data_IF_126562523182
#
_entry.id   IF_126562523182
#
_cell.length_a   1.000
_cell.length_b   1.000
_cell.length_c   1.000
_cell.angle_alpha   90.00
_cell.angle_beta   90.00
_cell.angle_gamma   90.00
#
_symmetry.space_group_name_H-M   'P 1'
#
loop_
_entity.id
_entity.type
_entity.pdbx_description
1 polymer ?
#
# COMPACT_ATOMS: atom_id res chain seq x y z
N UNK A 1 54.64 -3.81 -39.73
CA UNK A 1 52.92 -3.34 -39.82
C UNK A 1 52.75 -3.02 -38.63
N UNK A 2 52.58 -2.20 -38.47
CA UNK A 2 51.84 -1.26 -36.81
C UNK A 2 50.51 -1.85 -36.75
N UNK A 3 49.89 -2.42 -35.91
CA UNK A 3 49.20 -2.98 -35.35
C UNK A 3 47.82 -1.77 -34.52
N UNK A 4 47.20 -1.19 -34.75
CA UNK A 4 46.43 0.15 -34.88
C UNK A 4 45.58 -0.73 -33.89
N UNK A 5 45.66 -0.53 -32.31
CA UNK A 5 44.51 -0.55 -31.32
C UNK A 5 43.74 0.19 -31.05
N UNK A 6 42.36 -0.10 -31.43
CA UNK A 6 41.72 1.30 -31.52
C UNK A 6 40.79 1.09 -29.40
N UNK A 7 41.59 1.82 -28.52
CA UNK A 7 40.62 1.43 -27.26
C UNK A 7 39.01 2.16 -27.75
N UNK A 8 38.36 1.60 -27.85
CA UNK A 8 36.37 1.59 -27.42
C UNK A 8 36.46 2.38 -25.85
N UNK A 9 36.25 3.84 -25.40
CA UNK A 9 35.86 3.93 -24.33
C UNK A 9 34.84 3.96 -24.25
N UNK A 10 34.46 2.94 -23.19
CA UNK A 10 32.73 2.94 -22.94
C UNK A 10 32.75 4.30 -21.47
N UNK A 11 32.13 5.26 -21.80
CA UNK A 11 31.93 6.07 -21.04
C UNK A 11 30.92 5.54 -20.20
N UNK A 12 30.94 5.83 -18.90
CA UNK A 12 29.86 5.17 -17.84
C UNK A 12 28.49 6.27 -18.06
N UNK A 13 27.37 5.92 -18.06
CA UNK A 13 26.00 6.58 -17.89
C UNK A 13 26.30 7.09 -16.41
N UNK A 14 26.56 8.44 -15.99
CA UNK A 14 25.98 9.15 -14.82
C UNK A 14 24.70 8.94 -14.70
N UNK A 15 23.88 7.94 -14.11
CA UNK A 15 22.37 8.28 -13.93
C UNK A 15 22.20 9.20 -13.05
N UNK A 16 22.56 10.67 -13.21
CA UNK A 16 21.79 11.78 -12.01
C UNK A 16 20.69 11.38 -11.39
N UNK A 17 20.50 11.31 -10.01
CA UNK A 17 19.41 11.53 -9.42
C UNK A 17 18.49 12.74 -9.37
N UNK A 18 17.34 12.66 -10.05
CA UNK A 18 16.55 14.16 -10.37
C UNK A 18 16.82 14.85 -8.91
N UNK A 19 17.44 15.94 -9.00
CA UNK A 19 18.08 16.65 -7.52
C UNK A 19 15.93 17.22 -7.12
N UNK A 20 15.78 16.75 -5.52
CA UNK A 20 14.33 17.52 -5.15
C UNK A 20 14.70 19.07 -5.49
N UNK A 21 13.72 19.43 -5.43
CA UNK A 21 12.66 21.10 -5.40
C UNK A 21 13.59 21.49 -4.13
N UNK A 22 13.81 22.34 -3.95
CA UNK A 22 13.85 23.44 -2.29
C UNK A 22 12.75 23.21 -1.86
N UNK A 23 11.87 23.60 -2.23
CA UNK A 23 10.12 23.85 -1.51
C UNK A 23 9.90 22.25 -1.09
N UNK A 24 10.55 21.22 -1.75
CA UNK A 24 10.08 19.32 -1.14
C UNK A 24 10.99 19.09 -0.44
N UNK A 25 12.41 19.94 -0.46
CA UNK A 25 13.67 19.13 0.17
C UNK A 25 13.51 19.81 1.61
N UNK A 26 12.91 21.33 1.58
CA UNK A 26 12.53 21.47 2.69
C UNK A 26 10.92 20.82 3.53
N UNK A 27 10.21 20.42 3.19
CA UNK A 27 9.25 19.56 3.58
C UNK A 27 9.79 18.47 4.03
N UNK A 28 10.94 17.78 3.30
CA UNK A 28 11.77 16.45 3.80
C UNK A 28 12.12 16.18 4.91
N UNK A 29 12.88 17.54 5.57
CA UNK A 29 13.60 17.67 6.51
C UNK A 29 12.76 18.00 7.42
N UNK A 30 11.04 18.04 7.72
CA UNK A 30 10.26 17.87 8.30
C UNK A 30 10.45 16.24 9.01
N UNK A 31 10.50 15.04 8.28
CA UNK A 31 11.07 13.75 8.69
C UNK A 31 9.69 13.37 7.65
N UNK A 32 9.99 13.95 6.27
CA UNK A 32 9.31 12.79 5.12
C UNK A 32 10.31 12.12 4.50
N UNK A 33 9.82 10.76 3.98
CA UNK A 33 10.47 10.05 3.11
C UNK A 33 9.87 9.98 1.88
N UNK A 34 10.32 10.37 0.67
CA UNK A 34 9.71 10.65 -0.23
C UNK A 34 9.74 9.33 -0.79
N UNK A 35 9.10 8.80 -1.55
CA UNK A 35 8.72 7.24 -2.53
C UNK A 35 8.90 7.60 -3.78
N UNK A 36 8.52 8.19 -4.46
CA UNK A 36 8.15 8.34 -5.82
C UNK A 36 7.11 9.43 -6.34
N UNK A 37 7.41 10.30 -7.34
CA UNK A 37 6.80 11.25 -7.99
C UNK A 37 5.82 10.79 -8.47
N UNK A 38 4.31 11.64 -9.06
CA UNK A 38 3.63 10.88 -9.45
C UNK A 38 2.95 12.91 -10.42
N UNK A 39 2.02 12.54 -11.32
CA UNK A 39 1.55 13.70 -11.75
C UNK A 39 -0.04 14.25 -11.12
N UNK A 40 -0.35 15.53 -10.98
CA UNK A 40 -0.98 15.81 -10.19
C UNK A 40 -1.68 16.65 -11.00
N UNK A 41 -2.97 17.27 -10.92
CA UNK A 41 -4.21 18.51 -11.48
C UNK A 41 -3.46 19.43 -11.49
N UNK A 42 -3.50 20.47 -12.35
CA UNK A 42 -3.49 21.58 -12.43
C UNK A 42 -2.36 22.37 -12.96
N UNK A 43 -0.79 21.35 -13.57
CA UNK A 43 -0.22 21.87 -13.65
C UNK A 43 1.04 21.57 -12.70
N UNK A 44 0.64 20.92 -11.99
CA UNK A 44 1.48 20.61 -10.59
C UNK A 44 2.29 19.72 -10.16
N UNK A 45 3.25 19.21 -9.86
CA UNK A 45 3.89 18.17 -9.83
C UNK A 45 3.93 17.40 -8.64
N UNK A 46 3.64 15.92 -8.10
CA UNK A 46 2.80 15.64 -7.13
C UNK A 46 4.15 15.14 -6.41
N UNK A 47 4.34 14.42 -5.07
CA UNK A 47 5.75 13.84 -4.22
C UNK A 47 4.59 12.93 -3.48
N UNK A 48 4.35 11.18 -3.39
CA UNK A 48 4.64 10.77 -2.82
C UNK A 48 5.40 9.89 -1.62
N UNK A 49 4.98 10.37 0.04
CA UNK A 49 6.03 10.14 0.61
C UNK A 49 5.21 8.68 1.71
N UNK A 50 6.56 9.20 3.38
CA UNK A 50 5.82 8.58 3.85
C UNK A 50 6.11 9.53 5.15
N UNK A 51 5.62 9.75 6.18
CA UNK A 51 5.79 10.07 7.99
C UNK A 51 5.54 9.72 8.80
N UNK A 52 6.60 8.63 9.29
CA UNK A 52 6.24 7.84 10.53
C UNK A 52 5.56 6.71 10.07
N UNK A 53 6.02 5.61 9.30
CA UNK A 53 4.84 5.20 8.36
C UNK A 53 3.55 5.35 7.54
N UNK A 54 3.64 6.17 8.18
CA UNK A 54 2.07 7.07 7.46
C UNK A 54 1.94 7.53 6.12
N UNK A 55 1.48 6.66 5.10
CA UNK A 55 1.39 7.77 3.51
C UNK A 55 1.12 9.49 3.84
N UNK A 56 1.59 10.58 2.91
CA UNK A 56 1.94 11.14 2.63
C UNK A 56 1.89 12.00 0.86
N UNK A 57 1.11 12.96 0.62
CA UNK A 57 1.17 13.53 -0.46
C UNK A 57 1.84 14.89 -0.22
N UNK A 58 3.00 15.66 -1.20
CA UNK A 58 3.03 17.08 -1.01
C UNK A 58 2.99 17.43 -2.75
N UNK A 59 2.66 18.28 -2.73
CA UNK A 59 2.33 19.06 -4.13
C UNK A 59 3.24 20.71 -4.56
N UNK A 60 4.09 20.31 -5.41
CA UNK A 60 4.34 21.41 -6.39
C UNK A 60 3.85 22.26 -6.94
N UNK A 61 3.67 23.55 -6.65
CA UNK A 61 2.77 24.77 -7.17
C UNK A 61 3.68 24.86 -8.62
N UNK A 62 2.93 25.38 -10.02
CA UNK A 62 3.13 24.84 -11.04
C UNK A 62 4.33 26.54 -10.97
N UNK A 63 4.11 26.97 -10.11
CA UNK A 63 5.93 28.21 -10.24
C UNK A 63 7.33 27.36 -9.92
N UNK A 64 6.60 26.07 -9.28
CA UNK A 64 8.13 24.92 -8.82
C UNK A 64 8.74 25.48 -7.80
N UNK A 65 8.69 26.91 -7.38
CA UNK A 65 8.85 27.64 -5.98
C UNK A 65 7.99 27.57 -4.34
N UNK A 66 7.25 27.21 -4.70
CA UNK A 66 6.28 26.56 -3.44
C UNK A 66 5.97 25.15 -3.85
N UNK A 67 5.66 24.19 -2.82
CA UNK A 67 5.14 23.01 -2.26
C UNK A 67 4.14 23.08 -0.78
N UNK A 68 3.10 22.19 -1.38
CA UNK A 68 1.94 22.17 0.24
C UNK A 68 2.53 20.40 0.06
N UNK A 69 2.15 20.30 1.27
CA UNK A 69 2.43 19.22 2.20
C UNK A 69 0.59 18.96 2.43
N UNK A 70 -0.25 17.85 2.13
CA UNK A 70 -1.48 18.03 2.44
C UNK A 70 -2.51 17.12 1.38
N UNK A 71 -3.95 16.96 1.83
CA UNK A 71 -4.64 16.45 0.78
C UNK A 71 -5.24 17.00 0.19
N UNK A 72 -5.46 16.80 -1.20
CA UNK A 72 -5.80 17.41 -2.51
C UNK A 72 -7.45 16.44 -2.51
N UNK A 73 -8.40 17.61 -2.97
CA UNK A 73 -10.06 17.22 -3.00
C UNK A 73 -10.35 17.44 -4.37
N UNK A 74 -11.31 16.38 -5.19
CA UNK A 74 -12.07 17.06 -6.13
C UNK A 74 -13.40 17.59 -5.84
N UNK A 75 -13.92 18.12 -6.76
CA UNK A 75 -15.21 18.78 -7.18
C UNK A 75 -16.41 17.78 -6.51
N UNK A 76 -16.14 16.38 -6.71
CA UNK A 76 -17.08 15.35 -5.63
C UNK A 76 -16.66 15.18 -4.06
N UNK A 77 -16.15 15.58 -3.65
CA UNK A 77 -15.45 15.64 -2.37
C UNK A 77 -14.65 14.32 -2.14
N UNK A 78 -14.31 13.45 -3.09
CA UNK A 78 -13.19 12.75 -2.31
C UNK A 78 -11.68 13.06 -2.45
N UNK A 79 -11.32 12.49 -1.62
CA UNK A 79 -10.02 12.85 -0.60
C UNK A 79 -8.86 12.26 -1.97
N UNK A 80 -7.99 12.60 -3.11
CA UNK A 80 -7.43 12.11 -3.84
C UNK A 80 -6.05 11.56 -3.17
N UNK A 81 -5.79 12.28 -2.12
CA UNK A 81 -4.27 12.00 -1.96
C UNK A 81 -4.36 10.29 -0.77
N UNK A 82 -6.07 10.46 -0.73
CA UNK A 82 -5.99 9.01 -0.12
C UNK A 82 -6.19 7.84 -0.27
N UNK A 83 -6.90 8.28 -1.49
CA UNK A 83 -7.24 7.14 -2.46
C UNK A 83 -5.85 7.03 -3.02
N UNK A 84 -4.80 8.11 -3.37
CA UNK A 84 -3.49 7.48 -4.23
C UNK A 84 -2.82 6.47 -2.82
N UNK A 85 -2.58 7.14 -2.16
CA UNK A 85 -1.84 6.35 -0.29
C UNK A 85 -2.43 5.10 -0.32
N UNK A 86 -3.73 4.83 -0.59
CA UNK A 86 -4.41 3.75 -0.30
C UNK A 86 -3.95 2.62 -1.55
N UNK A 87 -4.11 3.38 -2.76
CA UNK A 87 -4.06 2.41 -4.10
C UNK A 87 -2.15 2.09 -3.86
N UNK A 88 -0.94 3.16 -3.66
CA UNK A 88 0.26 2.77 -4.28
C UNK A 88 0.80 2.45 -2.65
N UNK A 89 0.55 2.90 -1.31
CA UNK A 89 1.34 2.43 -0.14
C UNK A 89 0.77 0.87 0.51
N UNK A 90 -0.82 1.42 1.10
CA UNK A 90 -1.45 0.14 1.54
C UNK A 90 -2.37 -1.76 0.59
N UNK A 91 -2.67 -0.92 -0.59
CA UNK A 91 -3.40 -2.24 -1.08
C UNK A 91 -2.54 -3.22 -2.08
N UNK A 92 -1.04 -2.73 -2.03
CA UNK A 92 0.16 -3.86 -2.87
C UNK A 92 0.23 -4.99 -1.85
N UNK A 93 0.58 -4.48 -0.59
CA UNK A 93 0.41 -5.95 0.36
C UNK A 93 -1.06 -6.37 0.78
N UNK A 94 -1.68 -5.20 1.19
CA UNK A 94 -3.18 -6.25 1.25
C UNK A 94 -3.32 -6.98 0.18
N UNK A 95 -3.13 -6.97 -0.86
CA UNK A 95 -3.65 -7.95 -1.80
C UNK A 95 -2.71 -9.07 -1.95
N UNK A 96 -1.84 -8.83 -1.82
CA UNK A 96 -0.97 -10.06 -1.44
C UNK A 96 -0.93 -11.07 -0.58
N UNK A 97 -1.81 -10.04 0.59
CA UNK A 97 -1.58 -11.37 2.09
C UNK A 97 -3.04 -11.88 1.97
N UNK A 98 -3.59 -11.05 1.40
CA UNK A 98 -4.86 -11.66 0.67
C UNK A 98 -5.21 -12.83 -0.47
N UNK A 99 -4.41 -13.04 -1.15
CA UNK A 99 -4.08 -14.11 -2.15
C UNK A 99 -3.32 -15.21 -1.55
N UNK A 100 -2.37 -14.98 -0.45
CA UNK A 100 -1.84 -15.45 0.52
C UNK A 100 -2.66 -16.73 1.15
N UNK A 101 -3.99 -16.18 2.13
CA UNK A 101 -5.14 -16.59 2.73
C UNK A 101 -5.73 -17.35 1.94
N UNK A 102 -6.13 -16.59 0.61
CA UNK A 102 -6.87 -17.63 -0.18
C UNK A 102 -6.31 -18.75 -0.76
N UNK A 103 -4.79 -19.20 -1.14
CA UNK A 103 -4.02 -19.96 -1.58
C UNK A 103 -3.77 -21.03 -0.30
N UNK A 104 -3.93 -20.50 0.85
CA UNK A 104 -3.58 -21.81 2.28
C UNK A 104 -4.98 -23.00 2.39
N UNK A 105 -4.95 -23.83 2.88
CA UNK A 105 -5.41 -24.67 3.72
C UNK A 105 -6.25 -24.15 4.59
N UNK A 106 -7.62 -23.55 4.08
CA UNK A 106 -8.88 -23.13 4.98
C UNK A 106 -9.61 -24.74 5.00
N UNK A 107 -10.51 -24.02 6.32
CA UNK A 107 -11.81 -24.46 6.54
C UNK A 107 -12.72 -23.54 6.37
N UNK A 108 -13.94 -23.81 5.54
CA UNK A 108 -15.34 -23.33 5.33
C UNK A 108 -15.90 -23.11 6.32
N UNK A 109 -16.63 -22.31 6.57
CA UNK A 109 -18.06 -21.77 7.31
C UNK A 109 -18.87 -21.06 6.80
N UNK A 110 -20.04 -21.39 6.61
CA UNK A 110 -21.26 -21.18 5.19
C UNK A 110 -21.05 -21.42 4.20
N UNK A 111 -21.65 -20.63 3.02
CA UNK A 111 -22.09 -21.03 2.08
C UNK A 111 -20.88 -20.03 0.84
N UNK A 112 -20.57 -21.35 0.16
CA UNK A 112 -19.06 -20.66 -0.53
C UNK A 112 -19.09 -19.79 -1.38
N UNK A 113 -20.67 -19.29 -1.98
CA UNK A 113 -20.76 -18.44 -2.85
C UNK A 113 -21.39 -17.02 -1.99
N UNK A 114 -21.28 -16.66 -0.80
CA UNK A 114 -21.33 -15.94 0.34
C UNK A 114 -20.13 -14.59 -0.69
N UNK A 115 -20.95 -13.24 -0.65
CA UNK A 115 -20.22 -12.50 -1.21
C UNK A 115 -19.25 -11.67 0.33
N UNK A 116 -19.89 -11.84 1.01
CA UNK A 116 -18.10 -10.94 1.87
C UNK A 116 -17.35 -12.45 2.21
N UNK A 117 -16.17 -12.34 2.33
CA UNK A 117 -15.29 -13.53 2.91
C UNK A 117 -14.20 -12.93 4.14
N UNK A 118 -14.19 -13.55 5.05
CA UNK A 118 -13.62 -13.26 6.11
C UNK A 118 -12.58 -13.98 6.25
N UNK A 119 -11.26 -14.25 6.48
CA UNK A 119 -10.20 -15.01 7.01
C UNK A 119 -9.64 -14.50 8.62
N UNK A 120 -9.72 -16.23 9.28
CA UNK A 120 -9.58 -16.38 10.75
C UNK A 120 -8.57 -17.00 10.85
N UNK A 121 -7.25 -16.56 11.46
CA UNK A 121 -6.60 -17.52 12.40
C UNK A 121 -7.19 -17.80 13.93
N UNK A 122 -7.01 -18.78 13.63
CA UNK A 122 -7.73 -19.80 15.06
C UNK A 122 -7.65 -20.75 15.40
N UNK A 123 -7.10 -21.08 16.97
CA UNK A 123 -6.53 -22.16 18.00
C UNK A 123 -7.57 -22.61 18.65
N UNK A 124 -7.45 -23.96 18.32
CA UNK A 124 -8.62 -24.80 19.17
C UNK A 124 -8.80 -23.94 20.82
N UNK A 125 -7.65 -23.94 21.15
CA UNK A 125 -8.13 -23.22 22.67
C UNK A 125 -7.91 -21.98 23.03
N UNK A 126 -8.64 -21.68 21.93
CA UNK A 126 -8.88 -20.15 22.18
C UNK A 126 -10.31 -19.66 21.95
N UNK A 127 -10.61 -19.03 23.96
CA UNK A 127 -12.26 -18.82 24.61
C UNK A 127 -12.34 -17.58 23.02
N UNK A 128 -12.09 -16.67 22.67
CA UNK A 128 -12.80 -15.64 21.87
C UNK A 128 -12.79 -16.17 20.30
N UNK A 129 -12.04 -16.88 19.95
CA UNK A 129 -12.31 -17.49 18.53
C UNK A 129 -13.93 -18.53 18.40
N UNK A 130 -14.19 -19.00 19.59
CA UNK A 130 -15.56 -19.06 19.75
C UNK A 130 -16.43 -18.17 20.30
N UNK A 131 -16.34 -16.91 20.84
CA UNK A 131 -16.80 -15.91 20.94
C UNK A 131 -17.23 -15.17 19.75
N UNK A 132 -16.07 -14.58 18.76
CA UNK A 132 -16.29 -14.22 17.34
C UNK A 132 -17.11 -15.13 16.67
N UNK A 133 -16.61 -16.73 16.57
CA UNK A 133 -17.68 -17.49 15.57
C UNK A 133 -19.45 -17.36 16.21
N UNK A 134 -19.57 -17.39 17.36
CA UNK A 134 -20.65 -17.65 17.77
C UNK A 134 -21.80 -15.80 17.31
N UNK A 135 -20.67 -14.64 17.41
CA UNK A 135 -20.99 -12.92 17.20
C UNK A 135 -21.37 -13.48 15.71
N UNK A 136 -20.54 -14.00 14.74
CA UNK A 136 -21.06 -14.06 13.41
C UNK A 136 -21.87 -15.34 12.83
N UNK A 137 -23.03 -15.75 13.40
CA UNK A 137 -24.08 -16.64 12.95
C UNK A 137 -25.12 -16.23 12.25
N UNK A 138 -25.32 -14.60 12.38
CA UNK A 138 -26.42 -14.58 11.96
C UNK A 138 -26.24 -13.90 10.74
N UNK A 139 -25.06 -13.94 10.15
CA UNK A 139 -24.68 -13.22 8.97
C UNK A 139 -24.12 -14.73 8.13
N UNK A 140 -23.81 -15.50 8.67
CA UNK A 140 -22.92 -16.86 8.33
C UNK A 140 -24.15 -17.88 7.96
N UNK A 141 -24.98 -17.95 8.86
CA UNK A 141 -26.02 -18.58 8.55
C UNK A 141 -27.24 -18.25 7.53
N UNK A 142 -27.14 -16.96 7.30
CA UNK A 142 -27.92 -16.08 5.94
C UNK A 142 -27.35 -16.12 4.95
N UNK A 143 -26.19 -16.59 5.19
CA UNK A 143 -25.19 -16.66 3.59
C UNK A 143 -24.75 -15.35 3.08
N UNK A 144 -25.29 -14.25 3.70
CA UNK A 144 -24.18 -13.14 3.52
C UNK A 144 -22.37 -13.16 3.59
N UNK A 145 -22.11 -13.72 4.73
CA UNK A 145 -20.80 -13.97 4.94
C UNK A 145 -19.99 -15.68 4.90
N UNK A 146 -18.92 -15.83 4.37
CA UNK A 146 -18.25 -17.30 4.93
C UNK A 146 -16.97 -17.19 5.64
N UNK A 147 -16.91 -17.59 6.56
CA UNK A 147 -15.39 -17.68 7.46
C UNK A 147 -14.59 -18.53 6.75
N UNK A 148 -13.73 -18.55 6.77
CA UNK A 148 -12.05 -19.15 6.00
C UNK A 148 -11.30 -18.86 7.07
N UNK A 149 -11.33 -20.54 7.72
CA UNK A 149 -10.77 -20.48 9.33
C UNK A 149 -9.39 -21.11 8.57
N UNK A 150 -8.40 -20.42 9.38
CA UNK A 150 -6.60 -20.94 9.22
C UNK A 150 -6.64 -21.30 10.36
N UNK A 151 -6.64 -22.88 10.71
CA UNK A 151 -6.07 -23.22 11.39
C UNK A 151 -4.11 -23.09 12.25
N UNK A 152 -4.16 -22.76 13.57
CA UNK A 152 -3.08 -22.68 14.01
C UNK A 152 -3.35 -23.31 15.59
N UNK A 153 -1.70 -24.07 15.59
CA UNK A 153 -1.69 -24.52 16.80
C UNK A 153 -0.56 -23.80 18.04
N UNK A 154 -0.73 -22.72 17.98
CA UNK A 154 0.15 -21.49 19.38
C UNK A 154 -0.40 -21.33 20.83
N UNK A 155 -1.17 -21.32 21.02
CA UNK A 155 -2.02 -21.15 22.47
C UNK A 155 -1.50 -22.18 23.47
N UNK A 156 -1.80 -23.67 23.13
CA UNK A 156 -1.82 -24.61 24.26
C UNK A 156 -0.52 -25.92 23.29
N UNK A 157 0.10 -26.75 23.85
CA UNK A 157 0.70 -28.10 23.80
C UNK A 157 -0.63 -28.97 23.36
#
# INVERSE_FOLDING_TARGET
MLKKILLLALLPAIAFAEELPAPVKAIEKQGITIIKTFDAPGGMKGYLGKYQDMGVTIYLTPDGKHAISGYMYNEKGENLSNTLIEKEIYAPAGREMWQRMEQSHWLLDGKKDAPVIVYVFADPFCPYCKQFWQQARPWVDSGKVQLRTLLVGVIKP
#
